data_IF_254205503629
#
_entry.id   IF_254205503629
#
_cell.length_a   1.000
_cell.length_b   1.000
_cell.length_c   1.000
_cell.angle_alpha   90.00
_cell.angle_beta   90.00
_cell.angle_gamma   90.00
#
_symmetry.space_group_name_H-M   'P 1'
#
loop_
_entity.id
_entity.type
_entity.pdbx_description
1 polymer ?
#
# COMPACT_ATOMS: atom_id res chain seq x y z
N UNK A 1 15.82 -6.21 -22.29
CA UNK A 1 13.92 -5.90 -21.33
C UNK A 1 14.12 -5.68 -19.77
N UNK A 2 13.84 -4.30 -19.48
CA UNK A 2 13.45 -3.62 -17.88
C UNK A 2 13.00 -4.48 -17.14
N UNK A 3 13.17 -5.59 -16.13
CA UNK A 3 12.03 -5.83 -15.21
C UNK A 3 11.99 -5.10 -13.95
N UNK A 4 10.36 -4.93 -13.96
CA UNK A 4 9.63 -4.31 -12.91
C UNK A 4 9.20 -5.44 -11.62
N UNK A 5 9.65 -5.53 -10.49
CA UNK A 5 8.93 -6.60 -9.46
C UNK A 5 8.56 -5.67 -8.32
N UNK A 6 7.02 -5.19 -8.31
CA UNK A 6 6.97 -5.25 -7.22
C UNK A 6 6.45 -6.27 -5.69
N UNK A 7 7.03 -5.69 -5.13
CA UNK A 7 7.66 -5.96 -3.81
C UNK A 7 6.69 -5.58 -2.31
N UNK A 8 6.60 -5.50 -1.51
CA UNK A 8 6.21 -5.25 -0.58
C UNK A 8 6.99 -4.88 0.92
N UNK A 9 5.49 -4.07 1.55
CA UNK A 9 6.61 -4.01 3.26
C UNK A 9 7.01 -4.79 4.08
N UNK A 10 6.10 -6.14 4.14
CA UNK A 10 6.06 -7.42 4.81
C UNK A 10 7.51 -8.04 4.25
N UNK A 11 8.57 -7.19 3.75
CA UNK A 11 10.04 -8.01 3.34
C UNK A 11 10.96 -7.02 5.06
N UNK A 12 10.19 -6.53 5.86
CA UNK A 12 10.82 -5.86 7.54
C UNK A 12 10.30 -6.43 8.14
N UNK A 13 10.96 -6.71 9.72
CA UNK A 13 10.57 -7.17 10.94
C UNK A 13 9.41 -6.59 10.94
N UNK A 14 9.18 -5.40 11.46
CA UNK A 14 8.30 -4.83 11.92
C UNK A 14 8.45 -4.74 13.61
N UNK A 15 9.18 -4.72 14.25
CA UNK A 15 9.75 -4.62 15.88
C UNK A 15 10.24 -2.72 15.83
N UNK A 16 11.04 -1.98 15.15
CA UNK A 16 11.10 -0.88 15.18
C UNK A 16 10.06 0.06 15.05
N UNK A 17 10.91 1.55 15.91
CA UNK A 17 9.57 2.51 15.79
C UNK A 17 10.29 3.52 14.55
N UNK A 18 9.22 4.28 13.97
CA UNK A 18 9.60 5.05 12.55
C UNK A 18 9.41 4.07 11.10
N UNK A 19 10.04 4.80 10.61
CA UNK A 19 10.01 4.41 8.88
C UNK A 19 11.10 3.49 8.58
N UNK A 20 10.94 2.76 7.51
CA UNK A 20 11.67 1.84 7.28
C UNK A 20 12.18 2.07 6.11
N UNK A 21 13.28 2.68 5.77
CA UNK A 21 14.93 2.89 4.36
C UNK A 21 15.06 1.45 3.82
N UNK A 22 15.24 1.87 2.02
CA UNK A 22 15.77 0.71 1.42
C UNK A 22 16.94 0.15 1.89
N UNK A 23 17.93 0.64 2.78
CA UNK A 23 19.01 0.57 3.28
C UNK A 23 19.02 -0.46 4.60
N UNK A 24 17.52 -0.38 5.05
CA UNK A 24 17.41 -1.10 6.55
C UNK A 24 17.61 -2.66 6.44
N UNK A 25 18.28 -3.69 6.96
CA UNK A 25 18.52 -5.04 6.98
C UNK A 25 16.76 -5.35 7.02
N UNK A 26 16.84 -6.14 5.81
CA UNK A 26 14.93 -7.36 5.64
C UNK A 26 15.56 -8.67 6.52
N UNK A 27 14.26 -8.85 7.29
CA UNK A 27 13.86 -9.79 8.33
C UNK A 27 12.88 -10.15 7.90
N UNK A 28 12.14 -10.95 7.08
CA UNK A 28 10.55 -11.45 7.03
C UNK A 28 10.51 -11.97 8.19
N UNK A 29 9.02 -11.94 8.44
CA UNK A 29 8.14 -13.51 9.71
C UNK A 29 7.58 -14.15 8.86
N UNK A 30 6.98 -13.62 7.84
CA UNK A 30 6.18 -14.58 7.18
C UNK A 30 6.78 -15.37 5.61
N UNK A 31 6.23 -16.46 5.36
CA UNK A 31 6.72 -17.36 4.45
C UNK A 31 6.44 -16.47 3.21
N UNK A 32 5.30 -15.25 3.06
CA UNK A 32 5.26 -14.40 2.05
C UNK A 32 6.49 -13.25 1.65
N UNK A 33 6.74 -12.80 3.17
CA UNK A 33 8.17 -11.88 2.88
C UNK A 33 8.79 -12.83 2.27
N UNK A 34 9.67 -14.05 2.93
CA UNK A 34 10.45 -14.67 2.11
C UNK A 34 10.64 -14.98 1.10
N UNK A 35 9.73 -15.22 0.64
CA UNK A 35 9.57 -15.47 -1.15
C UNK A 35 9.74 -13.88 -1.68
N UNK A 36 9.01 -13.07 -1.25
CA UNK A 36 9.65 -11.63 -1.82
C UNK A 36 11.09 -11.51 -1.63
N UNK A 37 11.50 -11.06 -0.65
CA UNK A 37 13.19 -11.09 -0.33
C UNK A 37 14.23 -12.16 -1.80
N UNK A 38 13.65 -13.01 -1.53
CA UNK A 38 14.22 -14.24 -2.44
C UNK A 38 14.17 -13.60 -4.12
N UNK A 39 12.61 -13.02 -4.45
CA UNK A 39 12.29 -12.32 -6.00
C UNK A 39 13.59 -11.09 -5.70
N UNK A 40 13.39 -10.35 -4.95
CA UNK A 40 14.04 -9.33 -4.54
C UNK A 40 15.61 -9.15 -5.48
N UNK A 41 16.17 -10.00 -4.83
CA UNK A 41 17.82 -10.64 -4.77
C UNK A 41 17.98 -10.92 -6.51
N UNK A 42 16.54 -11.36 -6.65
CA UNK A 42 16.90 -12.20 -8.28
C UNK A 42 16.62 -10.83 -9.09
N UNK A 43 15.94 -10.04 -9.05
CA UNK A 43 15.73 -8.96 -10.18
C UNK A 43 17.22 -7.68 -9.74
N UNK A 44 17.70 -7.89 -8.68
CA UNK A 44 18.31 -7.07 -8.44
C UNK A 44 19.68 -7.28 -8.66
N UNK A 45 20.25 -8.32 -9.55
CA UNK A 45 21.39 -9.09 -10.18
C UNK A 45 21.19 -9.16 -11.74
N UNK A 46 19.46 -8.36 -12.06
CA UNK A 46 19.81 -7.99 -13.35
C UNK A 46 20.00 -6.56 -13.91
N UNK A 47 20.56 -6.88 -14.77
CA UNK A 47 21.31 -4.68 -15.19
C UNK A 47 20.34 -3.71 -15.34
N UNK A 48 18.99 -4.32 -15.53
CA UNK A 48 18.39 -3.35 -15.89
C UNK A 48 16.99 -3.71 -14.74
N UNK A 49 17.24 -4.08 -13.51
CA UNK A 49 15.99 -5.10 -12.49
C UNK A 49 15.98 -3.53 -11.79
N UNK A 50 14.00 -3.19 -11.40
CA UNK A 50 13.99 -2.50 -10.71
C UNK A 50 12.89 -3.12 -9.79
N UNK A 51 13.08 -3.07 -8.38
CA UNK A 51 12.36 -3.36 -7.12
C UNK A 51 11.86 -2.29 -6.35
N UNK A 52 10.44 -2.37 -6.31
CA UNK A 52 9.29 -1.62 -5.48
C UNK A 52 9.01 -2.31 -4.35
N UNK A 53 9.06 -1.88 -3.34
CA UNK A 53 8.65 -2.23 -2.21
C UNK A 53 7.27 -1.10 -1.69
N UNK A 54 6.34 -1.68 -1.49
CA UNK A 54 5.10 -0.99 -1.55
C UNK A 54 3.97 -1.89 -0.64
N UNK A 55 2.59 -0.99 -0.36
CA UNK A 55 1.66 -1.08 0.58
C UNK A 55 0.65 -0.51 -0.53
N UNK A 56 -0.32 -1.55 -1.18
CA UNK A 56 -1.35 -0.58 -2.18
C UNK A 56 -2.69 -0.59 -1.88
N UNK A 57 -3.38 0.27 -2.12
CA UNK A 57 -5.10 0.16 -2.30
C UNK A 57 -5.25 0.94 -3.15
N UNK A 58 -6.52 0.83 -3.83
CA UNK A 58 -7.24 1.38 -5.00
C UNK A 58 -8.72 1.04 -5.31
N UNK A 59 -8.77 1.31 -6.16
CA UNK A 59 -10.31 -0.02 -6.96
C UNK A 59 -10.17 -0.92 -7.82
N UNK A 60 -10.60 -1.74 -7.63
CA UNK A 60 -9.85 -3.32 -8.01
C UNK A 60 -11.11 -3.32 -9.61
N UNK A 61 -10.56 -3.97 -10.77
CA UNK A 61 -11.75 -4.57 -11.61
C UNK A 61 -12.44 -6.19 -11.68
N UNK A 62 -11.46 -6.52 -10.71
CA UNK A 62 -12.38 -8.05 -10.58
C UNK A 62 -13.18 -7.81 -9.30
N UNK A 63 -14.00 -9.19 -9.21
CA UNK A 63 -14.78 -8.93 -7.46
C UNK A 63 -14.20 -9.75 -6.72
N UNK A 64 -12.94 -8.97 -5.86
CA UNK A 64 -12.06 -8.58 -4.82
C UNK A 64 -12.15 -7.33 -4.44
N UNK A 65 -12.33 -7.01 -3.80
CA UNK A 65 -12.61 -5.45 -2.86
C UNK A 65 -10.78 -5.69 -2.50
N UNK A 66 -9.95 -4.75 -3.05
CA UNK A 66 -8.73 -4.15 -2.38
C UNK A 66 -9.59 -3.19 -0.60
N UNK A 67 -8.08 -2.68 0.09
CA UNK A 67 -8.32 -2.75 1.41
C UNK A 67 -9.03 -1.61 1.85
N UNK A 68 -8.87 -0.60 1.17
CA UNK A 68 -10.07 0.79 1.15
C UNK A 68 -11.29 0.29 0.33
N UNK A 69 -11.83 -0.15 -0.67
CA UNK A 69 -12.68 -0.89 -1.11
C UNK A 69 -14.04 -1.70 -0.07
N UNK A 70 -12.87 -2.35 0.76
CA UNK A 70 -13.56 -3.33 1.68
C UNK A 70 -13.83 -2.35 2.75
N UNK A 71 -13.09 -1.57 3.12
CA UNK A 71 -13.42 -0.49 4.59
C UNK A 71 -14.74 0.32 3.94
N UNK A 72 -14.73 0.73 3.14
CA UNK A 72 -15.93 1.82 2.28
C UNK A 72 -17.04 0.47 1.79
N UNK A 73 -17.27 -0.59 1.43
CA UNK A 73 -18.07 -1.07 1.48
C UNK A 73 -18.88 -1.76 2.71
N UNK A 74 -18.04 -2.22 3.29
CA UNK A 74 -18.62 -2.90 4.73
C UNK A 74 -19.46 -1.89 5.75
N UNK A 75 -18.74 -0.51 5.82
CA UNK A 75 -18.93 0.69 6.49
C UNK A 75 -20.40 1.09 5.59
N UNK A 76 -20.41 1.18 4.02
CA UNK A 76 -21.95 1.47 3.62
C UNK A 76 -23.06 0.24 3.80
N UNK A 77 -22.76 -1.24 3.96
CA UNK A 77 -23.93 -1.92 4.48
C UNK A 77 -23.92 -2.05 5.76
N UNK A 78 -23.68 -1.15 6.74
CA UNK A 78 -23.99 -0.90 7.73
C UNK A 78 -23.58 -2.02 9.06
N UNK A 79 -22.07 -2.95 8.29
CA UNK A 79 -21.10 -3.64 9.41
C UNK A 79 -20.44 -3.26 10.21
N UNK A 80 -20.08 -3.37 11.44
CA UNK A 80 -19.00 -2.78 11.85
C UNK A 80 -17.39 -3.40 12.12
N UNK A 81 -16.91 -2.74 12.43
CA UNK A 81 -15.66 -2.93 11.51
C UNK A 81 -14.68 -2.80 12.92
N UNK A 82 -13.91 -4.19 13.32
CA UNK A 82 -12.79 -3.63 14.42
C UNK A 82 -11.29 -3.24 13.41
N UNK A 83 -10.80 -2.24 14.33
CA UNK A 83 -9.47 -2.34 13.05
C UNK A 83 -8.05 -1.60 13.95
N UNK A 84 -7.47 -1.97 13.80
CA UNK A 84 -5.94 -1.98 14.54
C UNK A 84 -5.70 -0.89 14.78
N UNK A 85 -5.42 -0.08 16.16
CA UNK A 85 -4.75 1.22 16.08
C UNK A 85 -3.18 1.31 16.40
N UNK A 86 -2.68 -0.11 16.72
CA UNK A 86 -1.15 -0.55 16.69
C UNK A 86 -1.02 -0.84 15.41
N UNK A 87 -1.06 -1.14 14.82
CA UNK A 87 -0.69 -1.80 13.23
C UNK A 87 -0.90 -0.37 12.38
N UNK A 88 0.52 -0.15 11.87
CA UNK A 88 1.79 0.99 11.15
C UNK A 88 1.64 0.87 9.74
N UNK A 89 1.00 1.78 8.88
CA UNK A 89 1.74 0.92 7.19
C UNK A 89 1.62 2.11 6.22
N UNK A 90 2.39 2.52 5.20
CA UNK A 90 2.41 3.37 4.65
C UNK A 90 1.54 3.24 3.11
N UNK A 91 -0.04 3.18 3.05
CA UNK A 91 -0.33 2.98 1.83
C UNK A 91 -0.20 3.73 0.90
N UNK A 92 -0.11 3.21 -0.59
CA UNK A 92 -0.27 4.46 -1.61
C UNK A 92 -1.18 4.16 -2.46
N UNK A 93 -2.11 4.59 -2.74
CA UNK A 93 -3.03 4.86 -3.88
C UNK A 93 -2.71 4.35 -5.58
N UNK A 94 -3.17 2.70 -5.67
CA UNK A 94 -3.01 2.35 -6.93
C UNK A 94 -2.76 3.34 -7.99
N UNK A 95 -3.29 4.24 -8.71
CA UNK A 95 -3.16 5.25 -9.54
C UNK A 95 -1.73 6.05 -9.35
N UNK A 96 -1.63 6.46 -8.36
CA UNK A 96 -0.51 7.34 -8.10
C UNK A 96 0.84 6.53 -8.09
N UNK A 97 0.53 5.41 -8.14
CA UNK A 97 1.64 4.55 -7.91
C UNK A 97 2.34 3.45 -9.04
N UNK A 98 1.14 3.77 -10.00
CA UNK A 98 0.82 3.88 -11.88
C UNK A 98 1.88 4.84 -12.32
N UNK A 99 1.16 5.83 -12.21
CA UNK A 99 2.04 7.37 -12.51
C UNK A 99 3.80 7.45 -12.19
N UNK A 100 3.43 6.78 -10.44
CA UNK A 100 5.35 7.08 -10.70
C UNK A 100 6.31 5.45 -11.18
N UNK A 101 5.73 4.43 -11.75
CA UNK A 101 5.88 3.36 -12.07
C UNK A 101 6.31 3.69 -13.69
N UNK A 102 5.15 5.02 -14.26
CA UNK A 102 5.29 5.10 -15.62
C UNK A 102 6.53 6.04 -15.38
N UNK A 103 7.12 7.31 -14.66
CA UNK A 103 8.27 8.12 -14.40
C UNK A 103 9.45 7.14 -14.50
N UNK A 104 9.28 6.19 -13.43
CA UNK A 104 10.41 4.86 -13.51
C UNK A 104 10.89 4.44 -14.51
N UNK A 105 10.07 4.13 -15.60
CA UNK A 105 10.08 3.50 -17.09
C UNK A 105 10.61 4.70 -17.91
N UNK A 106 9.95 6.11 -17.89
CA UNK A 106 10.16 6.90 -18.42
C UNK A 106 12.21 7.01 -18.56
N UNK A 107 12.21 7.32 -17.34
CA UNK A 107 13.96 7.66 -16.62
C UNK A 107 14.41 6.43 -16.71
N UNK A 108 14.38 5.59 -17.10
CA UNK A 108 15.38 4.62 -16.66
C UNK A 108 15.71 3.84 -15.39
N UNK A 109 14.60 4.32 -14.64
CA UNK A 109 15.03 4.23 -12.86
C UNK A 109 15.62 2.25 -12.65
N UNK A 110 16.64 2.37 -12.10
CA UNK A 110 17.04 0.88 -11.93
C UNK A 110 17.24 1.09 -10.01
N UNK A 111 17.44 -0.46 -9.69
CA UNK A 111 17.64 -0.65 -8.11
C UNK A 111 16.69 -0.99 -7.11
N UNK A 112 16.37 -0.60 -6.06
CA UNK A 112 15.71 -0.85 -5.15
C UNK A 112 14.98 0.52 -4.50
N UNK A 113 13.58 0.66 -4.32
CA UNK A 113 12.90 1.60 -4.10
C UNK A 113 11.94 1.38 -2.99
N UNK A 114 11.41 2.01 -1.70
CA UNK A 114 10.04 2.18 -1.28
C UNK A 114 9.31 3.23 -2.12
N UNK A 115 8.63 2.96 -2.80
CA UNK A 115 7.62 3.64 -3.47
C UNK A 115 5.94 3.70 -2.57
N UNK A 116 5.63 4.43 -1.73
CA UNK A 116 4.85 4.30 -0.46
C UNK A 116 4.23 5.61 -0.08
N UNK A 117 2.90 6.18 0.43
CA UNK A 117 2.74 7.09 0.79
C UNK A 117 3.62 7.96 1.68
N UNK A 118 3.81 9.41 1.87
CA UNK A 118 4.51 10.07 2.60
C UNK A 118 4.00 9.77 4.41
N UNK A 119 4.92 9.22 5.18
CA UNK A 119 4.48 9.00 6.44
C UNK A 119 3.47 7.23 6.12
N UNK A 120 3.27 7.57 7.80
CA UNK A 120 2.61 6.11 7.87
C UNK A 120 1.24 6.63 8.58
N UNK A 121 0.52 5.42 8.63
CA UNK A 121 -1.18 5.91 9.27
C UNK A 121 -1.26 4.27 10.10
N UNK A 122 -2.00 4.16 10.66
CA UNK A 122 -2.68 3.11 11.51
C UNK A 122 -3.41 2.29 11.08
N UNK A 123 -3.95 1.30 11.15
CA UNK A 123 -5.36 0.22 10.13
C UNK A 123 -6.61 1.28 10.81
N UNK A 124 -6.83 1.70 11.92
CA UNK A 124 -7.85 2.35 12.23
C UNK A 124 -7.99 4.05 11.82
N UNK A 125 -6.87 4.75 11.84
CA UNK A 125 -7.00 5.95 11.49
C UNK A 125 -7.02 5.52 9.82
N UNK A 126 -6.52 5.14 8.98
CA UNK A 126 -6.95 4.95 7.55
C UNK A 126 -8.53 4.59 7.79
N UNK A 127 -9.46 3.67 8.75
CA UNK A 127 -10.42 3.48 8.31
C UNK A 127 -11.35 4.92 8.69
N UNK A 128 -11.05 5.47 9.20
CA UNK A 128 -11.95 6.80 10.12
C UNK A 128 -11.80 7.26 8.52
N UNK A 129 -10.77 8.18 8.00
CA UNK A 129 -9.81 8.59 6.89
C UNK A 129 -10.62 8.43 5.90
N UNK A 130 -11.11 6.94 5.46
CA UNK A 130 -12.53 6.48 4.31
C UNK A 130 -13.58 6.91 4.95
N UNK A 131 -14.05 6.32 6.26
CA UNK A 131 -14.97 6.90 6.83
C UNK A 131 -15.82 8.44 6.78
N UNK A 132 -14.73 9.38 6.73
CA UNK A 132 -14.92 10.51 6.68
C UNK A 132 -15.08 11.13 5.41
N UNK A 133 -14.20 10.58 4.12
CA UNK A 133 -14.38 11.41 2.85
C UNK A 133 -15.44 10.33 2.22
N UNK A 134 -15.85 9.59 2.34
CA UNK A 134 -17.12 8.61 2.01
C UNK A 134 -18.49 9.01 3.12
N UNK A 135 -18.52 10.17 3.85
CA UNK A 135 -19.41 10.77 4.69
C UNK A 135 -20.42 9.42 4.99
N UNK A 136 -19.98 8.06 5.48
CA UNK A 136 -19.52 7.01 5.91
C UNK A 136 -20.88 6.93 7.18
N UNK A 137 -21.71 6.03 8.11
CA UNK A 137 -22.16 6.42 9.55
C UNK A 137 -21.66 5.05 9.79
N UNK A 138 -21.64 4.31 9.04
CA UNK A 138 -21.07 3.11 10.10
C UNK A 138 -19.87 2.68 11.14
N UNK A 139 -20.21 1.53 12.39
CA UNK A 139 -18.93 1.82 13.39
C UNK A 139 -17.68 1.12 13.08
N UNK A 140 -16.81 2.15 13.83
CA UNK A 140 -15.36 1.63 13.42
C UNK A 140 -15.16 1.65 15.13
N UNK A 141 -14.48 0.35 15.45
CA UNK A 141 -13.95 0.22 16.79
C UNK A 141 -12.93 -0.11 16.54
N UNK A 142 -11.79 0.43 17.41
CA UNK A 142 -9.85 0.49 18.18
C UNK A 142 -9.91 -1.05 18.59
N UNK A 143 -9.33 -1.72 17.89
CA UNK A 143 -8.65 -2.57 18.11
C UNK A 143 -7.19 -3.08 18.38
N UNK A 144 -6.63 -3.57 19.42
CA UNK A 144 -4.87 -3.73 19.52
C UNK A 144 -4.57 -5.21 18.94
N UNK A 145 -3.78 -5.17 17.65
CA UNK A 145 -3.24 -6.52 17.43
C UNK A 145 -2.97 -7.54 18.83
N UNK A 146 -2.35 -6.90 19.45
CA UNK A 146 -1.97 -7.83 21.02
C UNK A 146 -2.94 -8.65 21.23
N UNK A 147 -3.82 -8.67 21.03
CA UNK A 147 -5.58 -9.37 21.54
C UNK A 147 -5.82 -10.11 20.42
N UNK A 148 -5.16 -10.18 19.06
CA UNK A 148 -5.73 -10.74 17.89
C UNK A 148 -4.98 -12.32 17.94
N UNK A 149 -5.19 -13.18 17.81
CA UNK A 149 -4.80 -14.31 16.93
C UNK A 149 -4.60 -14.68 15.61
N UNK A 150 -3.77 -14.08 15.42
CA UNK A 150 -3.32 -14.39 13.75
C UNK A 150 -2.90 -16.18 13.11
N UNK A 151 -3.43 -16.56 12.07
CA UNK A 151 -3.00 -17.17 11.55
C UNK A 151 -1.41 -17.54 11.11
N UNK A 152 -1.06 -16.43 10.73
CA UNK A 152 0.57 -16.16 10.08
C UNK A 152 1.03 -15.16 10.84
N UNK A 153 2.45 -14.92 11.35
CA UNK A 153 3.02 -13.84 11.74
C UNK A 153 2.76 -12.34 11.31
N UNK A 154 2.07 -11.92 11.76
CA UNK A 154 2.01 -10.21 11.14
C UNK A 154 3.14 -9.14 11.90
N UNK A 155 3.31 -7.91 11.00
CA UNK A 155 4.45 -6.68 11.67
C UNK A 155 3.41 -5.72 11.88
N UNK A 156 4.08 -5.52 13.37
CA UNK A 156 3.48 -4.41 13.61
C UNK A 156 3.35 -2.82 13.21
N UNK A 157 4.82 -2.87 12.52
CA UNK A 157 5.07 -1.51 12.18
C UNK A 157 5.90 -1.89 10.66
N UNK A 158 5.09 -1.43 9.66
CA UNK A 158 5.26 -2.20 8.41
C UNK A 158 5.27 -0.31 7.37
N UNK A 159 5.78 0.94 8.42
CA UNK A 159 5.90 2.46 7.48
C UNK A 159 7.32 2.33 6.81
N UNK A 160 6.79 2.98 5.74
CA UNK A 160 8.43 3.12 4.76
C UNK A 160 8.46 4.31 4.64
N UNK A 161 9.86 4.89 4.25
CA UNK A 161 10.27 6.00 3.70
C UNK A 161 10.29 5.85 2.33
N UNK A 162 9.72 6.97 1.43
CA UNK A 162 10.42 7.27 -0.24
C UNK A 162 11.00 8.09 -0.56
N UNK A 163 11.89 8.93 0.66
CA UNK A 163 12.92 10.42 0.56
C UNK A 163 13.55 9.95 -0.72
N UNK A 164 14.05 8.86 -1.23
CA UNK A 164 15.62 8.32 -1.86
C UNK A 164 14.35 8.42 -3.67
N UNK A 165 13.13 7.95 -3.37
CA UNK A 165 12.38 8.00 -4.50
C UNK A 165 11.77 9.10 -5.05
N UNK A 166 11.47 9.79 -4.33
CA UNK A 166 11.08 11.52 -4.50
C UNK A 166 12.24 12.71 -4.77
N UNK A 167 12.91 12.66 -4.48
CA UNK A 167 14.82 13.05 -4.63
C UNK A 167 15.28 12.54 -5.82
N UNK A 168 15.08 11.58 -6.27
CA UNK A 168 15.81 10.65 -7.50
C UNK A 168 14.73 11.16 -8.46
N UNK A 169 13.16 11.37 -8.56
CA UNK A 169 12.61 11.79 -9.46
C UNK A 169 12.16 12.98 -9.38
N UNK A 170 12.25 14.02 -8.63
CA UNK A 170 12.19 15.35 -8.30
C UNK A 170 10.53 15.63 -8.31
N UNK A 171 10.01 14.84 -7.05
CA UNK A 171 8.43 15.00 -6.86
C UNK A 171 8.01 14.88 -5.77
N UNK A 172 7.03 15.11 -5.30
CA UNK A 172 6.04 14.82 -4.20
C UNK A 172 5.33 13.34 -4.53
N UNK A 173 5.02 12.89 -3.33
CA UNK A 173 4.04 11.91 -2.73
C UNK A 173 3.25 12.09 -2.27
N UNK A 174 1.92 11.71 -2.22
CA UNK A 174 0.68 12.14 -1.47
C UNK A 174 0.90 11.43 0.22
N UNK A 175 0.48 11.78 1.10
CA UNK A 175 0.00 11.57 2.91
C UNK A 175 -0.91 10.57 2.66
N UNK A 176 -1.02 9.79 3.21
CA UNK A 176 -1.94 8.60 3.55
C UNK A 176 -3.72 9.63 2.89
N UNK A 177 -3.73 10.59 4.18
CA UNK A 177 -4.77 11.10 3.96
C UNK A 177 -5.14 11.68 2.96
N UNK A 178 -4.12 12.74 1.99
CA UNK A 178 -4.29 12.99 0.15
C UNK A 178 -4.44 12.00 -0.39
N UNK A 179 -4.05 10.76 -0.58
CA UNK A 179 -4.08 9.48 -1.02
C UNK A 179 -5.81 9.16 -0.71
N UNK A 180 -6.39 9.12 0.41
CA UNK A 180 -7.73 8.95 0.43
C UNK A 180 -8.68 10.19 -0.02
N UNK A 181 -8.72 10.96 -0.02
CA UNK A 181 -8.86 11.96 -0.91
C UNK A 181 -9.04 12.29 -2.15
N UNK A 182 -8.14 11.66 -2.64
CA UNK A 182 -8.11 11.20 -4.17
C UNK A 182 -8.85 9.93 -4.20
N UNK A 183 -9.03 8.93 -3.39
CA UNK A 183 -9.47 7.76 -3.69
C UNK A 183 -11.30 7.94 -3.85
N UNK A 184 -11.57 9.04 -2.77
CA UNK A 184 -13.11 9.29 -3.24
C UNK A 184 -13.52 10.11 -4.06
N UNK A 185 -12.82 11.01 -4.81
CA UNK A 185 -12.27 11.82 -5.80
C UNK A 185 -12.82 10.62 -6.92
N UNK A 186 -11.89 9.89 -6.92
CA UNK A 186 -12.04 8.41 -8.53
C UNK A 186 -13.38 8.49 -8.12
N UNK A 187 -13.89 7.81 -7.44
CA UNK A 187 -15.15 7.16 -6.73
C UNK A 187 -16.55 8.54 -7.38
N UNK A 188 -16.33 9.43 -7.30
CA UNK A 188 -16.93 10.89 -7.83
C UNK A 188 -17.57 10.61 -8.96
N UNK A 189 -16.33 10.69 -9.78
CA UNK A 189 -15.85 10.53 -11.26
C UNK A 189 -16.53 9.42 -11.97
N UNK A 190 -16.76 8.42 -11.02
CA UNK A 190 -17.15 6.96 -11.79
C UNK A 190 -16.39 6.17 -12.05
N UNK A 191 -14.96 6.30 -11.78
CA UNK A 191 -13.83 4.95 -11.80
C UNK A 191 -13.81 4.02 -11.89
N UNK A 192 -14.66 3.28 -10.52
CA UNK A 192 -14.74 2.40 -10.40
C UNK A 192 -15.44 1.51 -11.51
N UNK A 193 -16.55 2.29 -12.28
CA UNK A 193 -17.00 2.01 -12.92
C UNK A 193 -16.52 1.63 -14.52
N UNK A 194 -15.69 2.58 -15.07
CA UNK A 194 -15.31 3.34 -15.75
C UNK A 194 -14.05 1.28 -15.75
N UNK A 195 -13.34 1.08 -14.70
CA UNK A 195 -12.38 0.24 -14.99
C UNK A 195 -13.26 -1.27 -14.96
N UNK A 196 -14.34 -1.51 -14.47
CA UNK A 196 -15.24 -2.70 -14.69
C UNK A 196 -15.89 -2.70 -16.16
N UNK A 197 -15.89 -1.56 -16.74
CA UNK A 197 -16.06 -1.71 -18.35
C UNK A 197 -14.84 -1.76 -19.50
N UNK A 198 -14.11 -1.29 -18.85
CA UNK A 198 -12.34 -1.70 -20.02
C UNK A 198 -11.51 -2.82 -19.14
N UNK A 199 -12.74 -3.48 -18.17
CA UNK A 199 -11.33 -4.94 -17.81
C UNK A 199 -11.79 -5.95 -19.03
N UNK A 200 -10.90 -6.79 -19.31
CA UNK A 200 -10.58 -8.18 -20.51
C UNK A 200 -11.57 -8.64 -19.80
N UNK A 201 -13.06 -9.34 -20.16
CA UNK A 201 -13.78 -10.20 -20.21
C UNK A 201 -12.99 -11.36 -20.95
N UNK A 202 -12.35 -12.08 -19.97
CA UNK A 202 -11.65 -13.19 -20.24
C UNK A 202 -11.57 -14.59 -18.93
#
# INVERSE_FOLDING_TARGET
CKMIFISSDAVYHGDRQGLYKETDPVAPISVYGKTKVAAEQAVLQTTRGLVVRTNIYGYNFRNKNSFGEWIRNSLESGQELNMFYDLWFSPILVNELAEILALCMEKDVCGLYNICATGSISKYDMAMEIKKAFELTGTINRASMKNFEFRAPRTQNMGMDNAAIRKLLNISIATPQEGVARFRQLWDEGYPQLLKKGGYEG
#
